data_IF_662607327147
#
_entry.id   IF_662607327147
#
_cell.length_a   1.000
_cell.length_b   1.000
_cell.length_c   1.000
_cell.angle_alpha   90.00
_cell.angle_beta   90.00
_cell.angle_gamma   90.00
#
_symmetry.space_group_name_H-M   'P 1'
#
loop_
_entity.id
_entity.type
_entity.pdbx_description
1 polymer ?
#
# COMPACT_ATOMS: atom_id res chain seq x y z
N UNK A 1 9.12 28.04 4.07
CA UNK A 1 10.10 27.09 4.26
C UNK A 1 8.81 25.48 4.29
N UNK A 2 7.85 25.55 4.74
CA UNK A 2 6.50 24.56 4.38
C UNK A 2 5.69 24.84 3.17
N UNK A 3 5.85 25.89 2.76
CA UNK A 3 4.67 26.61 1.69
C UNK A 3 4.85 25.48 0.54
N UNK A 4 6.26 24.84 -0.07
CA UNK A 4 5.77 23.85 -0.96
C UNK A 4 5.52 22.91 -0.94
N UNK A 5 5.34 21.95 -0.09
CA UNK A 5 5.15 20.72 0.91
C UNK A 5 3.35 21.23 1.03
N UNK A 6 3.07 22.17 1.14
CA UNK A 6 2.00 22.86 1.36
C UNK A 6 0.80 22.72 -0.08
N UNK A 7 1.64 23.26 -0.54
CA UNK A 7 1.29 23.14 -2.27
C UNK A 7 1.00 22.22 -2.79
N UNK A 8 1.88 21.10 -2.73
CA UNK A 8 1.69 20.28 -2.98
C UNK A 8 0.69 18.76 -2.30
N UNK A 9 0.47 19.03 -1.09
CA UNK A 9 -0.63 19.10 -0.16
C UNK A 9 -1.95 18.96 -1.01
N UNK A 10 -2.25 20.12 -1.55
CA UNK A 10 -3.44 20.56 -1.97
C UNK A 10 -3.78 19.79 -3.53
N UNK A 11 -2.69 19.42 -4.43
CA UNK A 11 -2.74 19.07 -5.50
C UNK A 11 -2.68 17.04 -5.32
N UNK A 12 -2.35 16.95 -4.22
CA UNK A 12 -1.99 15.29 -4.21
C UNK A 12 -3.19 14.48 -3.73
N UNK A 13 -3.18 13.16 -4.67
CA UNK A 13 -3.71 12.08 -4.23
C UNK A 13 -3.96 11.27 -2.89
N UNK A 14 -4.89 10.85 -2.19
CA UNK A 14 -5.35 10.57 -0.86
C UNK A 14 -4.26 9.88 -0.21
N UNK A 15 -3.69 9.12 -0.97
CA UNK A 15 -2.17 8.29 -0.35
C UNK A 15 -1.39 9.23 -0.19
N UNK A 16 -0.67 9.80 -0.96
CA UNK A 16 0.47 10.88 -1.69
C UNK A 16 0.22 11.91 -0.50
N UNK A 17 -1.23 12.35 -0.10
CA UNK A 17 -1.34 13.50 0.56
C UNK A 17 -1.11 13.38 2.57
N UNK A 18 -1.53 11.85 2.55
CA UNK A 18 -0.89 11.06 3.84
C UNK A 18 0.04 11.12 4.15
N UNK A 19 1.13 10.59 3.42
CA UNK A 19 2.56 11.01 3.98
C UNK A 19 3.11 12.51 3.43
N UNK A 20 2.34 13.22 2.54
CA UNK A 20 3.02 14.79 2.93
C UNK A 20 2.50 15.34 3.99
N UNK A 21 1.61 14.76 4.50
CA UNK A 21 1.22 15.42 6.37
C UNK A 21 1.98 15.15 7.23
N UNK A 22 2.75 13.38 7.10
CA UNK A 22 3.73 12.95 8.09
C UNK A 22 4.99 13.75 8.09
N UNK A 23 5.61 13.94 6.71
CA UNK A 23 6.88 14.57 6.27
C UNK A 23 6.76 15.78 7.45
N UNK A 24 5.44 16.97 6.78
CA UNK A 24 5.00 18.38 7.28
C UNK A 24 4.92 17.94 9.29
N UNK A 25 4.57 16.89 9.25
CA UNK A 25 4.38 16.82 11.05
C UNK A 25 5.68 16.46 11.61
N UNK A 26 6.77 16.06 10.78
CA UNK A 26 7.99 15.18 11.23
C UNK A 26 8.87 16.60 11.34
N UNK A 27 8.87 17.15 10.37
CA UNK A 27 9.67 19.28 10.06
C UNK A 27 9.05 19.72 11.51
N UNK A 28 7.78 19.61 11.82
CA UNK A 28 7.18 20.43 13.30
C UNK A 28 7.87 19.90 14.41
N UNK A 29 7.94 18.29 14.56
CA UNK A 29 8.49 17.86 15.98
C UNK A 29 10.19 17.94 15.75
N UNK A 30 10.89 18.05 14.95
CA UNK A 30 11.93 17.79 14.85
C UNK A 30 12.38 18.98 13.36
N UNK A 31 12.65 19.96 13.96
CA UNK A 31 12.72 21.57 13.06
C UNK A 31 14.41 21.45 12.42
N UNK A 32 15.21 20.74 13.02
CA UNK A 32 16.57 20.57 12.27
C UNK A 32 16.25 18.86 11.65
N UNK A 33 15.70 18.59 11.74
CA UNK A 33 15.60 17.13 10.56
C UNK A 33 15.41 17.19 9.09
N UNK A 34 16.60 17.14 8.11
CA UNK A 34 16.73 17.23 7.31
C UNK A 34 15.87 16.45 6.13
N UNK A 35 16.63 15.37 5.34
CA UNK A 35 16.44 14.28 5.00
C UNK A 35 15.63 13.32 5.68
N UNK A 36 15.88 13.19 6.85
CA UNK A 36 15.14 12.23 7.94
C UNK A 36 13.56 12.54 8.42
N UNK A 37 13.41 13.96 8.12
CA UNK A 37 11.93 13.88 7.78
C UNK A 37 11.25 13.51 6.75
N UNK A 38 11.97 13.11 5.69
CA UNK A 38 11.09 11.72 4.46
C UNK A 38 11.06 10.10 4.99
N UNK A 39 11.64 10.42 5.71
CA UNK A 39 11.13 8.37 6.56
C UNK A 39 9.83 8.45 6.81
N UNK A 40 8.80 8.58 6.13
CA UNK A 40 7.38 7.79 5.96
C UNK A 40 6.63 6.54 5.32
N UNK A 41 8.21 5.93 4.40
CA UNK A 41 7.60 5.07 4.14
C UNK A 41 7.42 5.00 2.42
N UNK A 42 7.28 6.31 2.23
CA UNK A 42 6.56 7.12 0.68
C UNK A 42 7.84 6.32 -0.35
N UNK A 43 9.46 6.48 0.45
CA UNK A 43 10.28 6.27 -0.99
C UNK A 43 11.17 4.90 -0.37
N UNK A 44 11.52 3.79 -0.68
CA UNK A 44 12.48 2.48 -0.48
C UNK A 44 13.86 2.80 0.24
N UNK A 45 14.50 2.16 1.01
CA UNK A 45 15.27 2.26 1.46
C UNK A 45 16.91 3.49 1.13
N UNK A 46 16.99 2.59 -0.14
CA UNK A 46 17.97 3.05 -0.96
C UNK A 46 17.86 4.53 -1.47
N UNK A 47 16.80 4.57 -2.09
CA UNK A 47 16.21 6.50 -2.55
C UNK A 47 16.16 6.75 -0.83
N UNK A 48 15.53 6.86 0.17
CA UNK A 48 16.08 7.32 1.49
C UNK A 48 17.13 7.46 1.95
N UNK A 49 17.92 7.03 1.72
CA UNK A 49 19.57 7.60 1.78
C UNK A 49 20.05 8.27 1.02
N UNK A 50 19.75 8.40 -0.26
CA UNK A 50 20.11 9.38 -0.83
C UNK A 50 19.67 10.44 -0.84
N UNK A 51 18.25 10.86 -0.37
CA UNK A 51 17.79 11.91 -0.14
C UNK A 51 18.38 12.72 1.48
N UNK A 52 18.68 11.32 2.50
CA UNK A 52 19.74 11.68 3.58
C UNK A 52 20.55 12.44 2.93
N UNK A 53 21.57 12.02 1.78
CA UNK A 53 22.76 12.41 1.30
C UNK A 53 22.37 13.90 0.97
N UNK A 54 21.60 13.78 -0.36
CA UNK A 54 21.49 15.24 -0.80
C UNK A 54 20.62 15.97 0.00
N UNK A 55 20.02 16.10 1.13
CA UNK A 55 19.83 17.43 2.14
C UNK A 55 20.79 17.53 2.84
N UNK A 56 21.85 16.13 3.38
CA UNK A 56 22.90 17.25 4.15
C UNK A 56 23.81 18.72 2.63
N UNK A 57 24.27 18.29 2.17
CA UNK A 57 25.19 19.01 0.95
C UNK A 57 23.84 20.25 0.26
N UNK A 58 22.47 20.50 0.28
CA UNK A 58 21.79 21.16 -0.71
C UNK A 58 20.39 21.87 0.00
N UNK A 59 19.97 23.12 -0.30
CA UNK A 59 19.28 23.72 0.11
C UNK A 59 17.82 22.70 0.19
N UNK A 60 16.77 22.92 0.85
CA UNK A 60 15.65 22.53 1.08
C UNK A 60 14.57 22.23 -0.30
N UNK A 61 14.45 23.45 -1.41
CA UNK A 61 13.68 23.49 -2.68
C UNK A 61 15.11 22.74 -3.32
N UNK A 62 15.80 23.12 -3.36
CA UNK A 62 17.02 21.84 -4.21
C UNK A 62 16.82 20.66 -4.17
N UNK A 63 16.87 20.19 -3.02
CA UNK A 63 16.61 18.72 -2.42
C UNK A 63 15.26 18.13 -2.66
N UNK A 64 14.17 18.61 -2.41
CA UNK A 64 13.12 18.63 -2.47
C UNK A 64 12.45 18.34 -4.32
N UNK A 65 13.33 19.04 -5.12
CA UNK A 65 13.01 19.08 -6.53
C UNK A 65 13.68 17.79 -6.97
N UNK A 66 15.27 17.38 -6.60
CA UNK A 66 15.34 16.46 -6.99
C UNK A 66 14.83 14.68 -6.05
N UNK A 67 14.55 15.17 -4.94
CA UNK A 67 13.58 13.60 -4.21
C UNK A 67 12.25 13.83 -5.62
N UNK A 68 11.58 14.88 -5.62
CA UNK A 68 10.83 14.86 -7.12
C UNK A 68 11.64 14.06 -7.90
N UNK A 69 11.91 14.23 -8.25
CA UNK A 69 12.56 13.54 -9.86
C UNK A 69 13.26 12.29 -9.76
N UNK A 70 13.70 11.79 -8.86
CA UNK A 70 14.26 10.21 -8.37
C UNK A 70 12.90 9.56 -7.41
N UNK A 71 11.81 10.07 -7.18
CA UNK A 71 10.82 9.65 -7.01
C UNK A 71 9.90 9.14 -8.21
N UNK A 72 9.97 10.24 -8.98
CA UNK A 72 9.35 10.30 -10.39
C UNK A 72 10.07 8.75 -11.30
N UNK A 73 11.25 8.92 -10.90
CA UNK A 73 11.98 7.79 -11.87
C UNK A 73 11.60 6.11 -10.90
N UNK A 74 11.45 6.30 -9.56
CA UNK A 74 11.51 5.27 -9.34
C UNK A 74 10.34 4.76 -8.77
N UNK A 75 9.29 5.60 -8.99
CA UNK A 75 7.60 5.37 -8.54
C UNK A 75 7.14 4.02 -9.59
N UNK A 76 7.20 4.21 -10.73
CA UNK A 76 6.29 3.56 -11.68
C UNK A 76 7.41 1.61 -11.68
N UNK A 77 8.97 2.19 -11.51
CA UNK A 77 9.40 0.74 -11.90
C UNK A 77 9.07 -0.12 -10.41
N UNK A 78 8.96 0.48 -9.03
CA UNK A 78 8.44 -0.45 -7.99
C UNK A 78 7.12 -0.82 -8.21
N UNK A 79 6.30 0.47 -8.85
CA UNK A 79 4.62 0.11 -8.58
C UNK A 79 4.11 -0.85 -9.37
N UNK A 80 4.86 -1.31 -10.65
CA UNK A 80 5.26 -2.57 -11.51
C UNK A 80 5.38 -3.65 -10.30
N UNK A 81 6.53 -3.86 -10.27
CA UNK A 81 6.86 -5.18 -9.42
C UNK A 81 5.79 -5.58 -8.16
N UNK A 82 5.14 -4.54 -7.72
CA UNK A 82 4.28 -4.73 -6.16
C UNK A 82 3.41 -5.12 -6.81
N UNK A 83 2.90 -4.38 -7.91
CA UNK A 83 1.06 -4.91 -8.63
C UNK A 83 1.23 -6.11 -9.36
N UNK A 84 2.43 -6.86 -9.64
CA UNK A 84 2.40 -8.14 -10.26
C UNK A 84 2.22 -9.29 -9.22
N UNK A 85 3.07 -8.60 -8.04
CA UNK A 85 2.60 -9.48 -6.23
C UNK A 85 1.09 -9.46 -6.16
N UNK A 86 0.77 -8.21 -5.84
CA UNK A 86 -1.10 -7.92 -5.34
C UNK A 86 -1.59 -8.69 -5.91
N UNK A 87 -1.55 -8.56 -7.62
CA UNK A 87 -1.92 -9.29 -8.72
C UNK A 87 -2.53 -10.83 -8.64
N UNK A 88 -1.03 -11.56 -8.15
CA UNK A 88 -1.07 -12.90 -7.61
C UNK A 88 -1.48 -13.39 -6.15
N UNK A 89 -1.69 -12.83 -5.69
CA UNK A 89 -2.42 -12.44 -4.52
C UNK A 89 -3.43 -12.68 -4.33
N UNK A 90 -4.34 -11.20 -4.90
CA UNK A 90 -5.81 -11.19 -5.15
C UNK A 90 -6.63 -12.49 -6.24
N UNK A 91 -5.71 -13.58 -7.25
CA UNK A 91 -5.98 -14.33 -8.00
C UNK A 91 -5.92 -15.52 -6.58
N UNK A 92 -5.23 -15.44 -6.16
CA UNK A 92 -4.92 -16.94 -4.86
C UNK A 92 -6.24 -16.63 -4.01
N UNK A 93 -6.53 -15.20 -3.32
CA UNK A 93 -7.57 -15.47 -2.40
C UNK A 93 -8.80 -16.05 -3.15
N UNK A 94 -9.05 -15.43 -4.79
CA UNK A 94 -10.43 -15.87 -5.32
C UNK A 94 -10.42 -17.19 -5.33
N UNK A 95 -9.56 -17.90 -5.39
CA UNK A 95 -9.59 -19.22 -5.80
C UNK A 95 -9.62 -20.33 -4.51
N UNK A 96 -9.16 -19.85 -3.45
CA UNK A 96 -9.15 -20.19 -2.35
C UNK A 96 -10.99 -20.27 -1.76
N UNK A 97 -11.48 -18.67 -2.37
CA UNK A 97 -12.60 -18.67 -2.01
C UNK A 97 -13.30 -19.37 -3.11
N UNK A 98 -13.22 -19.39 -3.95
CA UNK A 98 -13.88 -20.46 -5.08
C UNK A 98 -14.05 -22.09 -4.58
N UNK A 99 -12.73 -22.52 -3.98
CA UNK A 99 -12.94 -23.82 -3.70
C UNK A 99 -13.61 -23.80 -2.26
N UNK A 100 -13.44 -23.11 -1.46
CA UNK A 100 -14.29 -22.91 -0.46
C UNK A 100 -15.71 -23.36 -0.01
N UNK A 101 -16.60 -22.21 -1.36
CA UNK A 101 -17.98 -22.22 -1.64
C UNK A 101 -18.02 -23.52 -2.05
N UNK A 102 -16.92 -24.05 -3.04
CA UNK A 102 -17.16 -25.73 -3.61
C UNK A 102 -17.22 -26.99 -2.99
N UNK A 103 -16.27 -26.84 -1.83
CA UNK A 103 -16.03 -28.24 -0.94
C UNK A 103 -17.64 -27.67 0.27
N UNK A 104 -18.12 -26.95 0.55
CA UNK A 104 -19.35 -25.76 1.72
C UNK A 104 -20.96 -26.61 0.15
N UNK A 105 -20.75 -26.22 -1.05
CA UNK A 105 -21.74 -26.90 -1.39
C UNK A 105 -21.48 -28.86 -1.50
N UNK A 106 -20.69 -29.12 -1.88
CA UNK A 106 -20.65 -30.38 -1.52
C UNK A 106 -21.43 -31.05 -0.22
N UNK A 107 -20.83 -30.48 0.54
CA UNK A 107 -21.02 -30.52 2.08
C UNK A 107 -22.18 -31.11 2.73
N UNK A 108 -22.75 -29.90 2.66
CA UNK A 108 -24.24 -29.18 2.32
C UNK A 108 -25.38 -30.24 1.61
N UNK A 109 -24.77 -30.44 0.32
CA UNK A 109 -25.93 -31.74 -0.53
C UNK A 109 -25.58 -32.66 -0.06
N UNK A 110 -25.49 -33.54 0.63
CA UNK A 110 -25.04 -34.93 1.10
C UNK A 110 -25.63 -34.56 2.70
N UNK A 111 -25.53 -33.44 3.25
CA UNK A 111 -26.38 -33.28 4.55
C UNK A 111 -27.78 -33.41 3.69
N UNK A 112 -28.09 -32.20 2.36
CA UNK A 112 -29.55 -32.54 2.57
C UNK A 112 -30.08 -33.76 2.02
N UNK A 113 -29.57 -34.87 1.13
CA UNK A 113 -29.81 -36.14 0.80
C UNK A 113 -30.09 -36.81 2.13
N UNK A 114 -29.07 -36.81 2.76
CA UNK A 114 -29.35 -37.61 4.59
C UNK A 114 -30.69 -37.13 5.20
N UNK A 115 -30.86 -36.18 5.01
CA UNK A 115 -32.02 -35.60 5.82
C UNK A 115 -33.31 -36.02 4.80
N UNK A 116 -33.15 -36.03 3.40
CA UNK A 116 -34.41 -36.36 3.08
C UNK A 116 -34.39 -37.90 2.71
N UNK A 117 -33.47 -38.42 2.75
CA UNK A 117 -33.27 -39.87 2.69
C UNK A 117 -34.35 -40.57 4.80
N UNK A 118 -33.94 -39.84 5.65
CA UNK A 118 -34.47 -40.25 6.98
C UNK A 118 -35.82 -39.83 7.13
N UNK A 119 -36.33 -38.72 6.19
CA UNK A 119 -37.34 -38.13 6.64
C UNK A 119 -38.65 -39.41 5.52
N UNK A 120 -38.00 -39.76 4.41
CA UNK A 120 -38.74 -40.80 3.54
C UNK A 120 -38.58 -42.09 4.41
N UNK A 121 -37.67 -42.31 5.39
CA UNK A 121 -37.69 -43.41 6.08
C UNK A 121 -39.17 -43.52 7.56
N UNK A 122 -38.75 -42.41 7.64
CA UNK A 122 -39.73 -41.97 9.02
C UNK A 122 -40.96 -42.17 8.05
N UNK A 123 -41.80 -42.18 7.27
CA UNK A 123 -42.84 -41.97 7.02
C UNK A 123 -43.36 -43.35 5.96
N UNK A 124 -42.44 -44.07 5.76
CA UNK A 124 -43.36 -45.36 5.51
C UNK A 124 -43.58 -46.10 5.90
#
# INVERSE_FOLDING_TARGET
>A
MPDVLEKMEAEAYPWLKWHIKRILNNFEHEPNSKGEAFNTGIVNDRAYYRIVDIAEYSDMSTMLSKVGEIVRKAAPAEMEKKATIVRYLVVMIVIVMMLGMYFGTFKMSDEFKAIIQLNMMMRG
#
